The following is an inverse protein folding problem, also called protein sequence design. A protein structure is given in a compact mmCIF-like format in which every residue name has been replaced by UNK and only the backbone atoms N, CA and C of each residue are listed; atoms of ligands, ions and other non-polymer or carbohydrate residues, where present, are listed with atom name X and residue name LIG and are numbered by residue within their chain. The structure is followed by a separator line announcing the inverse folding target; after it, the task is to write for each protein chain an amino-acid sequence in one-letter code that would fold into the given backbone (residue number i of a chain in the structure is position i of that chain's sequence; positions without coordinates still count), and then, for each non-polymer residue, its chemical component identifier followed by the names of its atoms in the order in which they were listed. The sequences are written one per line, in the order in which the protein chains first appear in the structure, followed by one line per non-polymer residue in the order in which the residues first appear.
data_IF_202714329012
#
_entry.id   IF_202714329012
#
_cell.length_a   1.000
_cell.length_b   1.000
_cell.length_c   1.000
_cell.angle_alpha   90.00
_cell.angle_beta   90.00
_cell.angle_gamma   90.00
#
_symmetry.space_group_name_H-M   'P 1'
#
loop_
_entity.id
_entity.type
_entity.pdbx_description
1 polymer ?
#
# COMPACT_ATOMS: atom_id res chain seq x y z
N UNK A 1 14.55 -4.10 11.70
CA UNK A 1 12.97 -2.73 12.18
C UNK A 1 11.62 -3.29 11.56
N UNK A 2 10.84 -3.09 12.73
CA UNK A 2 9.51 -3.74 12.13
C UNK A 2 8.80 -2.32 11.40
N UNK A 3 8.10 -2.78 10.40
CA UNK A 3 7.70 -2.04 9.52
C UNK A 3 6.50 -1.05 10.05
N UNK A 4 6.28 0.33 10.28
CA UNK A 4 5.31 0.83 10.73
C UNK A 4 3.77 0.46 10.53
N UNK A 5 3.14 0.46 11.09
CA UNK A 5 1.96 0.18 10.91
C UNK A 5 0.85 1.15 10.32
N UNK A 6 1.18 2.34 10.06
CA UNK A 6 0.72 3.58 9.41
C UNK A 6 1.93 4.60 9.14
N UNK A 7 1.66 5.32 7.45
CA UNK A 7 2.27 5.90 7.07
C UNK A 7 1.60 7.06 6.85
N UNK A 8 2.00 8.36 6.42
CA UNK A 8 1.11 9.83 5.90
C UNK A 8 2.20 10.08 4.82
N UNK A 9 1.17 10.69 3.59
CA UNK A 9 1.87 10.93 2.59
C UNK A 9 0.72 12.11 2.00
N UNK A 10 1.09 12.34 1.24
CA UNK A 10 0.63 13.68 0.65
C UNK A 10 -0.34 13.05 -0.27
N UNK A 11 -1.29 13.61 -0.63
CA UNK A 11 -2.48 12.77 -1.44
C UNK A 11 -2.12 13.91 -2.92
N UNK A 12 -2.13 13.51 -4.60
CA UNK A 12 -1.54 13.84 -5.69
C UNK A 12 -2.77 14.81 -5.72
N UNK A 13 -4.05 14.39 -5.69
CA UNK A 13 -5.24 15.45 -6.63
C UNK A 13 -5.69 16.48 -5.57
N UNK A 14 -5.53 16.39 -4.21
CA UNK A 14 -6.49 17.71 -3.02
C UNK A 14 -4.91 18.19 -2.27
N UNK A 15 -3.72 17.59 -2.73
CA UNK A 15 -2.46 18.27 -1.71
C UNK A 15 -2.46 18.06 -0.12
N UNK A 16 -3.83 17.41 0.32
CA UNK A 16 -3.59 17.09 1.57
C UNK A 16 -2.76 15.80 2.43
N UNK A 17 -2.76 15.53 3.60
CA UNK A 17 -2.19 14.70 4.35
C UNK A 17 -3.20 13.56 3.77
N UNK A 18 -2.94 11.83 3.74
CA UNK A 18 -3.34 10.73 3.54
C UNK A 18 -2.57 10.05 3.96
N UNK A 19 -3.45 9.56 4.97
CA UNK A 19 -3.07 8.02 6.25
C UNK A 19 -3.33 6.85 5.34
N UNK A 20 -2.00 5.96 5.56
CA UNK A 20 -2.73 4.47 4.77
C UNK A 20 -2.04 3.87 5.79
N UNK A 21 -2.33 2.33 5.79
CA UNK A 21 -2.32 1.14 7.07
C UNK A 21 -1.90 0.38 5.87
N UNK A 22 -0.81 -0.31 6.64
CA UNK A 22 0.12 -1.44 6.74
C UNK A 22 -1.49 -2.65 6.37
N UNK A 23 -1.51 -2.96 4.99
CA UNK A 23 -2.36 -4.25 4.70
C UNK A 23 -1.85 -5.28 5.57
N UNK A 24 -3.21 -6.32 5.58
CA UNK A 24 -3.20 -7.58 6.44
C UNK A 24 -3.05 -8.76 5.44
N UNK A 25 -1.93 -8.66 5.16
CA UNK A 25 -1.30 -9.84 3.50
C UNK A 25 -1.41 -11.36 4.73
N UNK A 26 -1.50 -12.09 4.43
CA UNK A 26 -1.95 -13.84 4.59
C UNK A 26 -0.09 -14.47 4.52
N UNK A 27 0.64 -14.17 3.57
CA UNK A 27 1.64 -15.11 3.28
C UNK A 27 2.98 -14.76 2.90
N UNK A 28 2.90 -13.39 2.80
CA UNK A 28 4.23 -12.59 2.20
C UNK A 28 4.87 -11.46 3.60
N UNK A 29 6.06 -11.98 4.63
CA UNK A 29 6.75 -11.20 4.97
C UNK A 29 7.98 -10.19 4.23
N UNK A 30 7.73 -10.79 2.68
CA UNK A 30 8.64 -10.17 1.74
C UNK A 30 7.87 -8.66 1.05
N UNK A 31 7.37 -8.23 1.68
CA UNK A 31 6.43 -7.60 1.19
C UNK A 31 5.04 -6.56 2.22
N UNK A 32 5.48 -5.54 2.22
CA UNK A 32 4.48 -4.41 3.31
C UNK A 32 3.94 -3.51 2.30
N UNK A 33 2.46 -3.95 1.87
CA UNK A 33 1.48 -3.32 1.24
C UNK A 33 0.89 -2.29 2.27
N UNK A 34 0.62 -1.17 1.82
CA UNK A 34 -0.12 0.19 2.39
C UNK A 34 -1.16 0.86 1.36
N UNK A 35 -2.39 1.28 2.62
CA UNK A 35 -3.25 1.77 1.42
C UNK A 35 -4.44 2.46 2.18
N UNK A 36 -4.74 3.41 2.04
CA UNK A 36 -5.35 4.52 2.61
C UNK A 36 -6.65 5.02 1.10
N UNK A 37 -7.15 5.66 1.81
CA UNK A 37 -8.39 6.48 0.93
C UNK A 37 -8.15 8.01 1.60
N UNK A 38 -7.98 8.91 0.50
CA UNK A 38 -7.78 10.37 1.01
C UNK A 38 -9.28 10.58 1.28
N UNK A 39 -9.42 11.94 2.05
CA UNK A 39 -10.85 12.22 1.93
C UNK A 39 -12.05 12.77 1.01
N UNK A 40 -10.77 13.39 -0.30
CA UNK A 40 -11.38 13.76 -1.55
C UNK A 40 -11.48 12.46 -2.47
N UNK A 41 -11.36 11.32 -2.11
CA UNK A 41 -11.68 9.83 -2.69
C UNK A 41 -10.53 9.48 -3.32
N UNK A 42 -9.28 9.75 -3.44
CA UNK A 42 -8.22 9.31 -4.05
C UNK A 42 -7.35 8.24 -3.13
N UNK A 43 -7.24 6.86 -3.48
CA UNK A 43 -6.15 5.93 -3.04
C UNK A 43 -5.66 6.15 -3.46
N UNK A 44 -4.91 6.39 -2.08
CA UNK A 44 -3.37 5.82 -1.80
C UNK A 44 -3.04 4.26 -1.63
N UNK A 45 -1.91 3.98 -2.79
CA UNK A 45 -1.52 2.38 -2.63
C UNK A 45 0.32 2.87 -2.64
N UNK A 46 0.96 2.12 -1.67
CA UNK A 46 2.16 2.46 -1.56
C UNK A 46 2.77 0.88 -0.90
N UNK A 47 3.86 0.39 -1.29
CA UNK A 47 4.56 -1.28 -0.93
C UNK A 47 6.00 -1.05 -0.84
N UNK A 48 6.26 -1.73 0.15
CA UNK A 48 7.80 -2.07 0.43
C UNK A 48 7.98 -3.24 0.71
N UNK A 49 9.17 -3.82 0.19
CA UNK A 49 9.87 -4.52 0.30
C UNK A 49 10.83 -5.33 -0.91
N UNK A 50 10.50 -6.75 -1.46
CA UNK A 50 11.10 -7.15 -2.79
C UNK A 50 10.03 -6.30 -4.07
N UNK A 51 11.50 -6.24 -4.88
CA UNK A 51 11.10 -4.87 -5.82
C UNK A 51 9.92 -5.69 -6.11
N UNK A 52 10.16 -7.16 -7.06
CA UNK A 52 9.56 -7.67 -8.17
C UNK A 52 7.99 -7.80 -7.55
N UNK A 53 7.67 -7.90 -6.10
CA UNK A 53 6.30 -7.88 -5.31
C UNK A 53 6.05 -7.16 -5.44
N UNK A 54 6.35 -5.72 -4.89
CA UNK A 54 6.47 -4.25 -5.28
C UNK A 54 5.67 -3.75 -6.56
N UNK A 55 6.27 -4.02 -7.19
CA UNK A 55 5.27 -3.96 -8.94
C UNK A 55 4.44 -4.70 -8.75
N UNK A 56 4.27 -6.08 -8.62
CA UNK A 56 2.97 -6.58 -9.02
C UNK A 56 1.96 -6.19 -7.67
N UNK A 57 2.15 -5.94 -6.71
CA UNK A 57 0.95 -5.29 -6.15
C UNK A 57 0.52 -3.62 -6.63
N UNK A 58 1.14 -3.39 -6.50
CA UNK A 58 1.08 -1.43 -7.95
C UNK A 58 0.36 -2.02 -9.01
N UNK A 59 0.34 -2.39 -9.38
CA UNK A 59 -0.03 -3.09 -10.93
C UNK A 59 -1.06 -3.58 -10.76
N UNK A 60 -1.45 -4.24 -9.85
CA UNK A 60 -2.74 -4.63 -9.62
C UNK A 60 -4.16 -3.86 -9.12
N UNK A 61 -4.43 -3.31 -9.98
CA UNK A 61 -5.27 -1.74 -9.78
C UNK A 61 -7.03 -2.53 -8.94
N UNK A 62 -7.24 -3.46 -8.44
CA UNK A 62 -8.44 -3.91 -8.20
C UNK A 62 -8.25 -4.19 -6.70
N UNK A 63 -7.18 -4.37 -6.33
CA UNK A 63 -7.35 -4.89 -4.56
C UNK A 63 -7.47 -6.07 -4.27
N UNK A 64 -7.31 -6.95 -5.22
CA UNK A 64 -7.55 -8.15 -5.35
C UNK A 64 -6.27 -9.28 -5.54
N UNK A 65 -5.26 -7.92 -4.83
CA UNK A 65 -3.56 -8.54 -4.98
C UNK A 65 -3.30 -10.05 -4.14
N UNK A 66 -3.39 -11.04 -4.70
CA UNK A 66 -3.05 -12.42 -4.33
C UNK A 66 -1.86 -12.89 -4.67
N UNK A 67 -0.94 -12.72 -4.22
CA UNK A 67 0.86 -13.64 -4.66
C UNK A 67 -0.25 -14.82 -3.76
N UNK A 68 -0.12 -15.85 -4.69
CA UNK A 68 0.06 -17.11 -4.93
C UNK A 68 1.49 -17.55 -4.99
N UNK A 69 1.66 -17.67 -4.00
CA UNK A 69 3.18 -18.58 -3.94
C UNK A 69 3.78 -19.60 -4.57
#
# INVERSE_FOLDING_TARGET
MKPARTLTFKCVKCAKSVQVFLQKVSACSHIHPYQGICKCGEVKRHATGQADLVKSYLESADGSWSHHH
#
